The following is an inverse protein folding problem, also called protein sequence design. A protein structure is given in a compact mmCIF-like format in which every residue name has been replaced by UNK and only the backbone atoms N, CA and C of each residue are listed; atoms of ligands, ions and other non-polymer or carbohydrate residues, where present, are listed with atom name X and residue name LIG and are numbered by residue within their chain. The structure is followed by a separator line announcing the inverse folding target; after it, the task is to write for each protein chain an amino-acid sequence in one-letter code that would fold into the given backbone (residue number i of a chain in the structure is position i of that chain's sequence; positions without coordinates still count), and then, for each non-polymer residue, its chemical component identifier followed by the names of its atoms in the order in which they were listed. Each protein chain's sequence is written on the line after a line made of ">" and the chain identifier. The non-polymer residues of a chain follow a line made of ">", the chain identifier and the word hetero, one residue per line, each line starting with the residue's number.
data_IF_403825595313
#
_entry.id   IF_403825595313
#
_cell.length_a   1.000
_cell.length_b   1.000
_cell.length_c   1.000
_cell.angle_alpha   90.00
_cell.angle_beta   90.00
_cell.angle_gamma   90.00
#
_symmetry.space_group_name_H-M   'P 1'
#
loop_
_entity.id
_entity.type
_entity.pdbx_description
1 polymer ?
#
# COMPACT_ATOMS: atom_id res chain seq x y z
N UNK A 1 10.62 -0.09 -11.37
CA UNK A 1 10.55 0.95 -10.61
C UNK A 1 10.62 2.47 -10.71
N UNK A 2 12.04 2.58 -10.10
CA UNK A 2 12.93 3.64 -10.82
C UNK A 2 13.30 4.23 -11.67
N UNK A 3 13.18 3.13 -12.65
CA UNK A 3 14.42 3.87 -13.64
C UNK A 3 14.04 4.55 -15.11
N UNK A 4 12.90 5.23 -14.58
CA UNK A 4 12.80 6.78 -14.71
C UNK A 4 12.18 7.97 -14.08
N UNK A 5 12.63 8.04 -12.70
CA UNK A 5 12.62 8.99 -11.90
C UNK A 5 13.16 9.95 -12.25
N UNK A 6 14.06 10.42 -13.39
CA UNK A 6 14.98 11.25 -13.47
C UNK A 6 14.00 11.82 -15.39
N UNK A 7 13.20 11.30 -15.50
CA UNK A 7 12.40 11.67 -16.53
C UNK A 7 11.24 12.60 -16.38
N UNK A 8 12.00 14.30 -16.01
CA UNK A 8 10.34 15.48 -15.82
C UNK A 8 9.73 14.90 -16.75
N UNK A 9 9.59 15.22 -17.98
CA UNK A 9 8.56 15.42 -19.01
C UNK A 9 7.54 13.69 -19.08
N UNK A 10 8.41 12.95 -19.28
CA UNK A 10 7.49 11.76 -18.93
C UNK A 10 6.61 11.67 -17.30
N UNK A 11 7.39 11.74 -16.00
CA UNK A 11 6.81 12.25 -14.99
C UNK A 11 5.36 13.46 -15.15
N UNK A 12 5.66 14.21 -15.99
CA UNK A 12 4.67 15.01 -15.94
C UNK A 12 3.60 14.83 -16.70
N UNK A 13 3.84 14.57 -18.03
CA UNK A 13 2.38 13.23 -19.06
C UNK A 13 2.15 12.27 -18.17
N UNK A 14 2.46 11.77 -17.08
CA UNK A 14 1.64 10.67 -16.18
C UNK A 14 1.22 11.23 -15.23
N UNK A 15 1.67 12.48 -14.55
CA UNK A 15 0.48 13.10 -13.67
C UNK A 15 -0.59 13.45 -14.55
N UNK A 16 -0.58 14.65 -15.62
CA UNK A 16 -1.69 14.82 -16.80
C UNK A 16 -2.38 13.81 -16.63
N UNK A 17 -1.85 13.18 -17.17
CA UNK A 17 -2.71 11.86 -18.18
C UNK A 17 -3.87 11.83 -16.79
N UNK A 18 -3.04 10.90 -15.39
CA UNK A 18 -3.50 10.67 -14.81
C UNK A 18 -5.01 11.84 -13.56
N UNK A 19 -4.54 13.01 -13.46
CA UNK A 19 -5.55 13.80 -13.46
C UNK A 19 -6.85 14.14 -14.90
N UNK A 20 -6.24 13.85 -15.98
CA UNK A 20 -7.33 14.26 -16.81
C UNK A 20 -8.39 12.85 -16.87
N UNK A 21 -8.18 11.69 -16.30
CA UNK A 21 -8.60 10.49 -16.50
C UNK A 21 -9.56 10.77 -15.33
N UNK A 22 -8.79 11.04 -14.05
CA UNK A 22 -9.91 10.64 -12.77
C UNK A 22 -11.33 12.50 -13.00
N UNK A 23 -10.74 13.60 -13.52
CA UNK A 23 -11.29 14.23 -14.38
C UNK A 23 -12.26 13.83 -14.88
N UNK A 24 -12.35 13.04 -16.12
CA UNK A 24 -13.51 12.39 -16.81
C UNK A 24 -14.42 11.85 -16.03
N UNK A 25 -13.92 10.78 -15.32
CA UNK A 25 -14.74 9.64 -14.30
C UNK A 25 -15.47 10.57 -14.03
N UNK A 26 -15.34 11.40 -13.09
CA UNK A 26 -15.60 12.48 -12.14
C UNK A 26 -16.60 13.36 -12.78
N UNK A 27 -16.63 13.74 -13.91
CA UNK A 27 -17.99 14.19 -14.73
C UNK A 27 -18.97 13.49 -14.92
N UNK A 28 -18.46 12.35 -15.53
CA UNK A 28 -19.50 10.90 -16.10
C UNK A 28 -20.28 10.62 -14.91
N UNK A 29 -19.46 10.80 -13.93
CA UNK A 29 -20.16 9.88 -12.83
C UNK A 29 -21.35 11.09 -11.65
N UNK A 30 -21.14 12.71 -12.10
CA UNK A 30 -22.05 13.52 -11.64
C UNK A 30 -23.38 13.28 -13.35
N UNK A 31 -23.15 13.19 -14.16
CA UNK A 31 -24.05 13.26 -15.35
C UNK A 31 -24.38 12.35 -14.99
N UNK A 32 -24.25 10.83 -14.86
CA UNK A 32 -24.87 9.55 -14.99
C UNK A 32 -24.31 8.84 -13.66
N UNK A 33 -24.70 8.97 -12.42
CA UNK A 33 -24.24 8.56 -11.24
C UNK A 33 -24.28 6.27 -11.39
N UNK A 34 -23.68 6.01 -10.88
CA UNK A 34 -23.81 4.47 -10.69
C UNK A 34 -23.62 4.20 -9.67
N UNK A 35 -23.63 2.70 -9.43
CA UNK A 35 -23.36 1.82 -7.72
C UNK A 35 -21.73 1.65 -8.11
N UNK A 36 -20.77 2.68 -7.51
CA UNK A 36 -19.72 2.54 -7.33
C UNK A 36 -19.40 3.63 -6.61
N UNK A 37 -17.53 3.08 -6.01
CA UNK A 37 -16.98 3.91 -5.13
C UNK A 37 -16.77 5.75 -5.32
N UNK A 38 -16.95 6.16 -6.65
CA UNK A 38 -17.03 7.48 -7.45
C UNK A 38 -18.20 8.05 -7.00
N UNK A 39 -18.95 7.86 -7.32
CA UNK A 39 -20.69 7.62 -6.88
C UNK A 39 -21.01 7.98 -5.60
N UNK A 40 -20.30 7.37 -5.09
CA UNK A 40 -20.41 6.98 -2.96
C UNK A 40 -19.84 7.97 -2.73
N UNK A 41 -18.52 8.54 -2.98
CA UNK A 41 -18.05 9.52 -2.38
C UNK A 41 -19.00 10.81 -3.16
N UNK A 42 -18.98 11.08 -3.81
CA UNK A 42 -19.59 12.02 -4.51
C UNK A 42 -21.38 12.50 -4.09
N UNK A 43 -21.75 11.69 -3.84
CA UNK A 43 -22.88 11.63 -2.47
C UNK A 43 -23.08 11.70 -1.23
N UNK A 44 -21.62 11.50 -0.48
CA UNK A 44 -21.41 11.52 0.85
C UNK A 44 -21.00 12.67 1.49
N UNK A 45 -21.46 13.07 2.51
CA UNK A 45 -21.86 14.23 3.27
C UNK A 45 -20.48 14.10 4.46
N UNK A 46 -20.28 14.92 4.69
CA UNK A 46 -19.10 14.87 6.12
C UNK A 46 -19.54 16.59 6.83
N UNK A 47 -19.61 16.18 8.25
CA UNK A 47 -20.22 17.85 9.04
C UNK A 47 -21.67 18.15 8.38
N UNK A 48 -22.29 17.45 7.91
CA UNK A 48 -23.90 17.50 6.97
C UNK A 48 -23.55 18.50 5.75
N UNK A 49 -22.32 18.66 5.07
CA UNK A 49 -21.71 19.40 4.05
C UNK A 49 -21.55 18.27 3.02
N UNK A 50 -21.34 18.53 1.44
CA UNK A 50 -21.37 17.74 0.44
C UNK A 50 -19.43 17.61 0.91
N UNK A 51 -18.98 16.13 0.39
CA UNK A 51 -17.65 16.24 0.21
C UNK A 51 -17.18 17.00 -1.15
N UNK A 52 -16.53 17.62 -1.12
CA UNK A 52 -15.88 18.76 -1.88
C UNK A 52 -14.66 17.98 -3.13
N UNK A 53 -15.39 18.23 -4.39
CA UNK A 53 -15.09 17.50 -5.26
C UNK A 53 -13.14 16.91 -5.23
N UNK A 54 -12.49 18.27 -4.58
CA UNK A 54 -11.41 17.93 -4.99
C UNK A 54 -10.66 16.85 -3.75
N UNK A 55 -11.54 16.21 -2.58
CA UNK A 55 -11.29 15.89 -1.90
C UNK A 55 -11.79 14.55 -2.41
N UNK A 56 -12.69 14.05 -2.92
CA UNK A 56 -13.13 13.35 -4.06
C UNK A 56 -12.14 12.80 -5.22
N UNK A 57 -11.62 13.62 -5.45
CA UNK A 57 -10.74 13.69 -6.65
C UNK A 57 -9.15 13.09 -5.68
N UNK A 58 -9.06 13.49 -4.95
CA UNK A 58 -7.75 13.29 -4.13
C UNK A 58 -7.70 11.28 -3.59
N UNK A 59 -9.23 11.42 -2.80
CA UNK A 59 -9.19 9.93 -2.70
C UNK A 59 -9.47 9.09 -3.40
N UNK A 60 -9.88 9.60 -5.01
CA UNK A 60 -9.57 8.28 -6.15
C UNK A 60 -8.29 8.45 -6.59
N UNK A 61 -7.60 9.64 -6.97
CA UNK A 61 -6.66 9.17 -6.52
C UNK A 61 -5.58 8.58 -5.99
N UNK A 62 -5.55 8.15 -4.31
CA UNK A 62 -5.03 7.61 -3.51
C UNK A 62 -5.68 5.99 -3.79
N UNK A 63 -6.13 5.93 -4.02
CA UNK A 63 -7.04 4.65 -4.20
C UNK A 63 -6.25 4.37 -5.58
N UNK A 64 -5.83 4.38 -6.58
CA UNK A 64 -5.69 4.30 -7.89
C UNK A 64 -3.97 4.00 -7.54
N UNK A 65 -3.46 4.73 -6.86
CA UNK A 65 -1.70 4.74 -6.66
C UNK A 65 -1.52 4.13 -5.60
N UNK A 66 -2.30 3.59 -4.28
CA UNK A 66 -2.11 2.61 -3.42
C UNK A 66 -3.05 1.41 -3.73
N UNK A 67 -3.40 1.41 -4.74
CA UNK A 67 -4.62 -0.04 -4.78
C UNK A 67 -3.91 -1.18 -5.81
N UNK A 68 -2.95 -0.31 -6.89
CA UNK A 68 -2.40 -0.79 -8.31
C UNK A 68 -1.38 -1.26 -7.72
N UNK A 69 -0.20 -0.79 -7.23
CA UNK A 69 1.32 -1.06 -7.04
C UNK A 69 1.39 -2.30 -5.68
N UNK A 70 0.74 -1.55 -4.82
CA UNK A 70 1.10 -2.62 -3.74
C UNK A 70 0.28 -4.01 -3.70
N UNK A 71 -1.10 -4.02 -4.22
CA UNK A 71 -1.76 -5.37 -4.61
C UNK A 71 -1.12 -6.18 -5.17
N UNK A 72 -0.63 -5.76 -6.53
CA UNK A 72 0.50 -6.15 -7.71
C UNK A 72 1.62 -7.17 -6.96
N UNK A 73 2.60 -6.09 -6.24
CA UNK A 73 3.78 -6.49 -5.76
C UNK A 73 3.65 -7.89 -4.67
N UNK A 74 2.42 -7.40 -3.78
CA UNK A 74 2.18 -8.88 -2.89
C UNK A 74 1.99 -9.70 -3.68
N UNK A 75 0.85 -9.04 -4.46
CA UNK A 75 0.11 -11.09 -5.03
C UNK A 75 1.43 -11.61 -5.45
N UNK A 76 2.58 -10.91 -6.84
CA UNK A 76 3.56 -11.16 -7.49
C UNK A 76 4.54 -11.80 -6.69
N UNK A 77 4.54 -11.56 -5.10
CA UNK A 77 5.65 -11.77 -4.40
C UNK A 77 5.18 -13.33 -3.65
N UNK A 78 3.96 -13.20 -3.29
CA UNK A 78 3.03 -15.11 -3.34
C UNK A 78 3.22 -15.36 -3.90
N UNK A 79 3.21 -15.07 -5.45
CA UNK A 79 3.07 -16.02 -6.90
C UNK A 79 4.42 -16.58 -6.78
N UNK A 80 5.35 -16.05 -6.95
CA UNK A 80 6.67 -16.03 -6.59
C UNK A 80 7.67 -17.51 -5.50
N UNK A 81 6.73 -16.50 -4.29
CA UNK A 81 6.97 -17.89 -3.22
C UNK A 81 6.28 -19.61 -3.13
N UNK A 82 5.47 -19.23 -3.67
CA UNK A 82 4.47 -20.55 -3.53
C UNK A 82 5.52 -21.51 -5.35
N UNK A 83 5.94 -20.75 -6.43
CA UNK A 83 6.27 -20.92 -7.12
C UNK A 83 7.72 -21.68 -6.97
N UNK A 84 8.60 -21.11 -6.35
CA UNK A 84 9.90 -21.87 -5.60
C UNK A 84 9.71 -22.37 -4.39
N UNK A 85 9.17 -22.78 -3.77
CA UNK A 85 8.80 -23.42 -2.33
C UNK A 85 7.74 -24.42 -3.07
N UNK A 86 7.41 -25.78 -3.08
CA UNK A 86 6.85 -26.76 -3.75
C UNK A 86 5.66 -27.44 -2.34
N UNK A 87 6.39 -27.04 -1.74
CA UNK A 87 6.47 -28.18 0.01
C UNK A 87 5.43 -27.09 0.81
N UNK A 88 5.59 -25.53 0.23
CA UNK A 88 4.51 -25.07 1.16
C UNK A 88 3.40 -24.88 0.40
N UNK A 89 3.67 -24.90 -1.44
CA UNK A 89 2.23 -24.80 -1.98
C UNK A 89 1.47 -26.24 -1.68
N UNK A 90 2.01 -27.39 -1.54
CA UNK A 90 1.38 -28.20 -1.52
C UNK A 90 0.89 -28.72 0.12
N UNK A 91 1.66 -28.17 0.84
CA UNK A 91 0.54 -27.76 2.39
C UNK A 91 0.02 -27.12 2.21
N UNK A 92 -0.47 -25.77 1.68
CA UNK A 92 -1.90 -24.84 1.06
C UNK A 92 -2.95 -25.71 0.36
N UNK A 93 -2.24 -26.85 -0.27
CA UNK A 93 -3.08 -27.24 -1.20
C UNK A 93 -3.92 -28.55 -0.03
N UNK A 94 -3.07 -29.21 0.67
CA UNK A 94 -3.69 -30.47 2.11
C UNK A 94 -4.48 -29.77 2.97
N UNK A 95 -4.01 -28.68 3.30
CA UNK A 95 -4.69 -28.01 4.40
C UNK A 95 -5.06 -26.44 3.96
N UNK A 96 -6.24 -26.45 3.49
CA UNK A 96 -7.22 -24.99 3.30
C UNK A 96 -7.29 -24.18 4.59
N UNK A 97 -7.25 -24.86 5.38
CA UNK A 97 -7.72 -23.52 6.54
C UNK A 97 -6.24 -22.61 6.88
N UNK A 98 -5.05 -23.14 6.75
CA UNK A 98 -4.12 -22.43 6.79
C UNK A 98 -4.27 -21.11 6.20
N UNK A 99 -4.57 -21.00 5.14
CA UNK A 99 -4.96 -19.85 4.09
C UNK A 99 -4.97 -18.36 4.62
N UNK A 100 -5.66 -17.68 6.08
CA UNK A 100 -5.87 -17.04 6.73
C UNK A 100 -4.38 -16.61 7.51
N UNK A 101 -3.63 -17.35 8.08
CA UNK A 101 -2.53 -16.95 8.25
C UNK A 101 -1.43 -17.19 7.76
N UNK A 102 -1.13 -18.05 6.22
CA UNK A 102 -0.09 -18.14 5.51
C UNK A 102 -0.15 -16.97 4.52
N UNK A 103 -1.78 -15.94 4.79
CA UNK A 103 -1.36 -14.86 3.50
C UNK A 103 -1.05 -13.83 4.85
N UNK A 104 -0.94 -13.62 6.18
CA UNK A 104 -0.33 -12.98 6.58
C UNK A 104 1.34 -12.80 6.64
N UNK A 105 1.24 -13.83 6.69
CA UNK A 105 2.80 -14.21 6.61
C UNK A 105 3.91 -14.09 5.40
N UNK A 106 2.77 -14.29 3.90
CA UNK A 106 3.51 -13.88 2.83
C UNK A 106 3.26 -12.20 2.78
N UNK A 107 2.66 -11.67 3.76
CA UNK A 107 2.44 -10.44 3.48
C UNK A 107 3.91 -9.77 4.90
N UNK A 108 3.83 -10.38 5.73
CA UNK A 108 5.09 -9.84 6.51
C UNK A 108 6.15 -10.33 5.86
N UNK A 109 6.89 -11.06 5.15
CA UNK A 109 7.76 -11.46 4.82
C UNK A 109 8.15 -11.01 3.48
N UNK A 110 7.43 -10.36 2.64
CA UNK A 110 7.04 -9.58 1.18
C UNK A 110 6.93 -8.44 1.30
N UNK A 111 6.81 -7.70 2.46
CA UNK A 111 5.73 -6.61 2.53
C UNK A 111 6.97 -5.46 1.81
N UNK A 112 5.95 -4.62 0.20
CA UNK A 112 6.45 -4.13 -0.53
C UNK A 112 6.71 -2.43 -0.01
N UNK A 113 6.01 -2.13 0.94
CA UNK A 113 5.93 -0.35 1.40
C UNK A 113 6.95 -0.19 2.41
N UNK A 114 8.05 0.64 2.19
CA UNK A 114 8.72 1.58 3.10
C UNK A 114 8.31 3.04 2.88
N UNK A 115 7.28 3.44 4.40
CA UNK A 115 6.88 4.68 4.49
C UNK A 115 7.91 5.58 5.20
N UNK A 116 7.52 6.86 5.36
CA UNK A 116 8.34 8.44 5.91
C UNK A 116 7.47 9.11 6.99
N UNK A 117 8.17 9.61 7.69
CA UNK A 117 7.10 10.44 8.74
C UNK A 117 8.13 11.81 8.81
N UNK A 118 7.30 12.76 8.98
CA UNK A 118 8.03 14.26 9.17
C UNK A 118 8.15 14.79 10.28
N UNK A 119 8.98 14.95 11.34
CA UNK A 119 8.92 15.14 12.74
C UNK A 119 8.46 16.72 12.85
N UNK A 120 7.07 16.79 14.04
CA UNK A 120 6.43 17.94 14.38
C UNK A 120 7.43 18.89 15.41
N UNK A 121 7.97 18.48 15.79
CA UNK A 121 9.12 18.97 17.07
C UNK A 121 10.05 18.50 17.33
N UNK A 122 10.99 19.26 18.00
CA UNK A 122 12.33 17.84 18.13
C UNK A 122 12.30 17.00 19.15
N UNK A 123 12.56 15.73 18.94
CA UNK A 123 12.50 14.70 20.01
C UNK A 123 13.88 13.53 19.83
N UNK A 124 14.15 13.26 21.07
CA UNK A 124 15.11 12.43 21.22
C UNK A 124 14.69 11.18 21.59
N UNK A 125 14.87 9.77 20.13
CA UNK A 125 14.17 8.52 20.18
C UNK A 125 15.70 7.29 20.41
N UNK A 126 15.74 6.90 21.41
CA UNK A 126 16.29 5.51 21.76
C UNK A 126 17.95 6.57 22.16
N UNK A 127 17.96 7.64 22.59
CA UNK A 127 19.43 8.34 22.63
C UNK A 127 19.82 8.95 21.36
N UNK A 128 18.78 8.90 20.03
CA UNK A 128 19.45 9.67 19.32
C UNK A 128 18.85 11.33 18.98
N UNK A 129 18.58 12.34 19.29
CA UNK A 129 18.50 13.61 18.86
C UNK A 129 17.90 13.71 17.56
N UNK A 130 16.86 14.00 17.51
CA UNK A 130 16.16 14.48 15.79
C UNK A 130 16.04 15.58 16.49
N UNK A 131 15.27 16.92 15.03
CA UNK A 131 14.95 17.76 14.73
C UNK A 131 13.44 17.74 14.12
N UNK A 132 12.94 19.01 14.53
CA UNK A 132 11.57 19.40 13.61
C UNK A 132 11.75 19.59 12.29
N UNK A 133 10.91 18.91 11.22
CA UNK A 133 10.98 18.78 9.95
C UNK A 133 12.33 18.09 9.28
N UNK A 134 12.35 17.21 10.15
CA UNK A 134 13.50 15.90 9.95
C UNK A 134 12.57 14.86 9.31
N UNK A 135 13.17 14.06 8.53
CA UNK A 135 11.83 12.77 8.11
C UNK A 135 13.06 11.70 8.37
N UNK A 136 11.94 10.70 8.88
CA UNK A 136 12.70 9.41 9.26
C UNK A 136 11.89 8.02 8.27
N UNK A 137 12.31 7.31 7.83
CA UNK A 137 12.21 6.39 6.78
C UNK A 137 11.77 4.99 8.11
N UNK A 138 10.40 4.51 8.20
CA UNK A 138 9.99 3.33 8.55
C UNK A 138 10.32 2.34 7.53
N UNK A 139 11.33 2.01 7.37
CA UNK A 139 11.31 0.63 7.33
C UNK A 139 10.96 -0.98 7.50
N UNK A 140 9.26 -0.84 6.98
CA UNK A 140 8.68 -2.10 7.33
C UNK A 140 9.22 -3.57 6.81
N UNK A 141 9.72 -3.89 5.92
CA UNK A 141 10.88 -5.01 5.48
C UNK A 141 11.73 -5.25 6.47
N UNK A 142 12.49 -4.62 6.81
CA UNK A 142 13.43 -4.71 7.99
C UNK A 142 12.80 -5.09 9.32
N UNK A 143 11.73 -3.66 9.81
CA UNK A 143 11.18 -4.40 10.86
C UNK A 143 10.33 -5.60 10.91
N UNK A 144 9.70 -5.93 9.72
CA UNK A 144 9.44 -7.81 9.26
C UNK A 144 10.28 -8.56 9.72
N UNK A 145 11.69 -8.68 9.54
CA UNK A 145 12.32 -9.39 9.81
C UNK A 145 13.27 -9.28 11.08
N UNK A 146 13.42 -8.27 12.17
CA UNK A 146 13.39 -8.40 13.13
C UNK A 146 13.33 -9.44 14.62
N UNK A 147 15.30 -9.85 14.77
CA UNK A 147 14.89 -11.26 15.40
C UNK A 147 13.69 -11.03 16.58
N UNK A 148 13.98 -9.57 17.18
CA UNK A 148 13.14 -9.41 18.57
C UNK A 148 11.67 -9.64 18.69
N UNK A 149 11.20 -9.22 17.32
CA UNK A 149 9.85 -9.58 16.99
C UNK A 149 9.51 -10.96 16.86
N UNK A 150 10.16 -11.79 15.63
CA UNK A 150 9.58 -12.59 14.66
C UNK A 150 10.90 -13.31 15.17
N UNK A 151 10.81 -14.77 15.81
CA UNK A 151 11.24 -16.09 15.78
C UNK A 151 11.71 -16.35 14.77
N UNK A 152 13.42 -16.92 14.11
CA UNK A 152 13.87 -17.13 12.41
C UNK A 152 12.98 -16.03 11.69
N UNK A 153 13.25 -15.03 11.39
CA UNK A 153 12.19 -13.83 10.85
C UNK A 153 12.29 -14.10 9.30
N UNK A 154 14.05 -15.05 8.56
CA UNK A 154 14.21 -14.98 7.34
C UNK A 154 13.36 -16.11 6.73
N UNK A 155 12.90 -16.92 7.93
CA UNK A 155 11.77 -18.26 7.20
C UNK A 155 10.31 -17.39 6.95
N UNK A 156 9.90 -18.20 5.73
CA UNK A 156 8.33 -18.51 5.48
C UNK A 156 7.88 -19.25 6.37
N UNK A 157 7.17 -19.17 7.55
CA UNK A 157 6.10 -20.01 8.25
C UNK A 157 4.87 -19.88 8.29
N UNK A 158 4.24 -20.93 7.87
CA UNK A 158 2.75 -20.09 7.09
C UNK A 158 1.61 -20.59 7.68
N UNK A 159 2.01 -21.42 9.35
CA UNK A 159 1.15 -21.66 10.81
C UNK A 159 2.04 -20.24 11.95
N UNK A 160 2.75 -19.73 11.51
CA UNK A 160 2.94 -18.25 12.52
C UNK A 160 1.86 -17.43 12.94
N UNK A 161 1.71 -17.90 13.79
CA UNK A 161 1.06 -17.75 15.35
C UNK A 161 1.94 -16.18 15.86
N UNK A 162 1.04 -14.94 15.95
CA UNK A 162 1.87 -13.69 16.51
C UNK A 162 2.76 -14.09 16.95
#
# INVERSE_FOLDING_TARGET
>A
VLEFAHDDQRRMRGITGLLQYLTGALDERIANPTDDFISELLQSEHDGQPIERSVVMGMCALLLIAGIDTTWSSIGSSMWHLATHPQDRQRLLNEPDLWPTAIEELLRAYAPVTMARRLSHDVEFKGCPMKAGDRILMNFPAANRDPEAFPEPDKVILDREH
#
